data_IF_948925049087
#
_entry.id   IF_948925049087
#
_cell.length_a   1.000
_cell.length_b   1.000
_cell.length_c   1.000
_cell.angle_alpha   90.00
_cell.angle_beta   90.00
_cell.angle_gamma   90.00
#
_symmetry.space_group_name_H-M   'P 1'
#
loop_
_entity.id
_entity.type
_entity.pdbx_description
1 polymer ?
#
# COMPACT_ATOMS: atom_id res chain seq x y z
N UNK A 1 -8.43 -4.29 10.44
CA UNK A 1 -8.48 -2.81 10.74
C UNK A 1 -7.42 -3.07 12.29
N UNK A 2 -6.50 -1.61 11.71
CA UNK A 2 -5.10 -1.41 12.74
C UNK A 2 -5.77 -1.35 13.98
N UNK A 3 -5.14 -1.70 15.02
CA UNK A 3 -5.44 -1.60 16.37
C UNK A 3 -3.98 0.04 16.72
N UNK A 4 -4.55 0.28 18.14
CA UNK A 4 -4.27 1.84 17.95
C UNK A 4 -2.68 1.55 18.21
N UNK A 5 -1.54 0.21 18.96
CA UNK A 5 -0.88 0.23 18.91
C UNK A 5 0.07 0.15 17.78
N UNK A 6 -0.59 -0.32 16.05
CA UNK A 6 -0.52 -0.57 15.05
C UNK A 6 0.07 0.94 14.60
N UNK A 7 -0.91 1.88 14.83
CA UNK A 7 -1.05 2.82 14.13
C UNK A 7 0.29 3.66 14.86
N UNK A 8 0.19 3.51 16.14
CA UNK A 8 0.85 4.60 16.72
C UNK A 8 2.50 3.71 16.26
N UNK A 9 2.99 2.84 16.13
CA UNK A 9 3.90 2.33 15.53
C UNK A 9 4.36 2.56 14.14
N UNK A 10 3.29 2.92 13.57
CA UNK A 10 3.55 3.44 11.95
C UNK A 10 3.74 5.15 12.41
N UNK A 11 3.03 5.53 13.19
CA UNK A 11 3.41 6.34 12.96
C UNK A 11 4.83 6.87 13.51
N UNK A 12 4.94 6.40 14.65
CA UNK A 12 6.85 6.70 14.84
C UNK A 12 7.62 6.23 14.05
N UNK A 13 7.59 5.05 13.00
CA UNK A 13 8.16 4.49 11.95
C UNK A 13 8.56 5.86 11.18
N UNK A 14 7.42 6.67 10.27
CA UNK A 14 7.62 7.45 9.72
C UNK A 14 8.23 8.97 10.53
N UNK A 15 8.14 9.23 11.80
CA UNK A 15 8.73 10.47 12.95
C UNK A 15 10.29 9.90 12.31
N UNK A 16 10.65 8.98 12.56
CA UNK A 16 11.90 8.31 12.86
C UNK A 16 12.63 8.83 11.11
N UNK A 17 11.67 8.55 10.52
CA UNK A 17 12.49 9.09 9.09
C UNK A 17 12.50 10.50 8.94
N UNK A 18 11.54 11.49 9.08
CA UNK A 18 11.55 12.63 9.53
C UNK A 18 12.74 13.22 10.36
N UNK A 19 13.59 12.57 11.28
CA UNK A 19 14.41 12.79 11.99
C UNK A 19 15.83 12.16 11.81
N UNK A 20 15.91 11.09 10.92
CA UNK A 20 17.38 11.14 10.34
C UNK A 20 17.32 11.64 8.82
N UNK A 21 16.47 11.99 8.26
CA UNK A 21 16.34 12.72 7.01
C UNK A 21 16.45 11.65 5.96
N UNK A 22 16.25 12.01 4.32
CA UNK A 22 15.88 11.12 3.18
C UNK A 22 17.22 10.33 2.85
N UNK A 23 18.34 10.64 3.28
CA UNK A 23 19.46 9.76 2.89
C UNK A 23 19.56 8.77 4.00
N UNK A 24 18.75 8.99 4.70
CA UNK A 24 18.91 7.71 5.90
C UNK A 24 17.69 6.70 5.43
N UNK A 25 17.35 6.14 4.77
CA UNK A 25 16.13 5.14 4.40
C UNK A 25 16.18 4.24 5.52
N UNK A 26 15.73 2.63 5.23
CA UNK A 26 15.68 1.77 5.99
C UNK A 26 17.53 1.22 6.77
N UNK A 27 17.97 1.92 6.15
CA UNK A 27 19.51 2.05 7.35
C UNK A 27 19.79 1.72 8.32
N UNK A 28 20.96 1.68 9.14
CA UNK A 28 21.37 1.37 10.38
C UNK A 28 21.01 2.72 11.28
N UNK A 29 21.32 4.16 10.76
CA UNK A 29 20.65 5.33 11.28
C UNK A 29 19.55 5.54 11.57
N UNK A 30 18.75 5.29 10.96
CA UNK A 30 17.14 4.90 10.81
C UNK A 30 16.89 4.21 12.14
N UNK A 31 17.07 3.08 11.84
CA UNK A 31 16.43 1.77 12.71
C UNK A 31 17.61 2.12 14.41
N UNK A 32 17.99 2.62 14.61
CA UNK A 32 18.75 2.86 15.95
C UNK A 32 17.63 4.20 16.37
N UNK A 33 17.23 5.12 15.32
CA UNK A 33 16.04 6.56 16.05
C UNK A 33 15.03 5.54 16.09
N UNK A 34 14.55 4.76 15.25
CA UNK A 34 13.24 4.40 15.11
C UNK A 34 13.56 3.32 17.13
N UNK A 35 13.85 2.68 17.44
CA UNK A 35 14.29 2.01 18.24
C UNK A 35 13.95 2.63 19.46
N UNK A 36 14.89 4.22 19.77
CA UNK A 36 15.30 5.32 19.93
C UNK A 36 14.12 5.76 21.22
N UNK A 37 12.86 5.81 19.97
CA UNK A 37 11.86 6.60 19.74
C UNK A 37 10.20 5.63 20.26
N UNK A 38 10.88 4.14 20.32
CA UNK A 38 10.17 3.43 20.47
C UNK A 38 8.81 2.24 19.19
N UNK A 39 9.40 2.52 18.25
CA UNK A 39 9.05 2.06 16.80
C UNK A 39 9.84 0.30 17.13
N UNK A 40 9.12 -0.73 16.91
CA UNK A 40 9.72 -1.96 16.46
C UNK A 40 10.81 -2.06 14.93
N UNK A 41 11.21 -1.30 14.73
CA UNK A 41 12.04 -1.05 13.33
C UNK A 41 11.87 -1.80 12.09
N UNK A 42 11.01 -2.78 12.21
CA UNK A 42 9.92 -3.55 11.06
C UNK A 42 10.22 -2.61 10.06
N UNK A 43 10.28 -2.96 8.47
CA UNK A 43 10.50 -1.91 7.45
C UNK A 43 9.03 -2.75 6.94
N UNK A 44 8.43 -3.81 6.73
CA UNK A 44 7.18 -4.58 6.76
C UNK A 44 6.35 -4.28 7.29
N UNK A 45 4.91 -4.18 7.14
CA UNK A 45 4.16 -4.64 7.72
C UNK A 45 2.71 -5.44 7.03
N UNK A 46 1.68 -6.35 7.71
CA UNK A 46 0.88 -6.28 6.85
C UNK A 46 -0.89 -5.88 7.66
N UNK A 47 -0.59 -4.78 8.01
CA UNK A 47 -1.65 -3.86 8.05
C UNK A 47 -2.65 -3.24 7.11
N UNK A 48 -3.59 -3.29 7.47
CA UNK A 48 -4.61 -3.02 6.30
C UNK A 48 -5.37 -1.18 7.57
N UNK A 49 -4.93 0.08 6.56
CA UNK A 49 -5.50 0.70 7.22
C UNK A 49 -7.43 1.26 6.74
N UNK A 50 -7.26 0.86 5.55
CA UNK A 50 -8.59 1.60 4.92
C UNK A 50 -9.15 0.46 3.82
N UNK A 51 -10.36 0.95 3.73
CA UNK A 51 -10.97 0.13 1.81
C UNK A 51 -10.20 0.13 0.74
N UNK A 52 -9.94 -0.84 0.29
CA UNK A 52 -9.49 -0.48 -1.06
C UNK A 52 -10.09 0.20 -1.75
N UNK A 53 -10.02 1.31 -2.72
CA UNK A 53 -10.75 2.53 -3.82
C UNK A 53 -11.23 1.59 -4.66
N UNK A 54 -9.93 1.05 -5.17
CA UNK A 54 -10.38 0.20 -6.63
C UNK A 54 -10.64 -0.92 -6.46
N UNK A 55 -11.98 -1.62 -7.36
CA UNK A 55 -11.58 -3.21 -8.09
C UNK A 55 -11.40 -3.38 -9.37
N UNK A 56 -10.70 -4.19 -9.94
CA UNK A 56 -9.96 -4.60 -10.84
C UNK A 56 -10.22 -5.57 -11.37
N UNK A 57 -10.85 -5.70 -12.54
CA UNK A 57 -10.79 -7.50 -12.77
C UNK A 57 -11.43 -7.93 -14.03
N UNK A 58 -11.55 -9.04 -14.80
CA UNK A 58 -11.73 -9.29 -16.38
C UNK A 58 -13.41 -8.88 -16.17
N UNK A 59 -13.79 -8.44 -17.18
CA UNK A 59 -15.19 -7.71 -17.97
C UNK A 59 -15.90 -9.04 -17.99
N UNK A 60 -14.85 -10.71 -18.22
CA UNK A 60 -15.71 -11.56 -18.36
C UNK A 60 -15.82 -12.70 -17.16
N UNK A 61 -15.35 -12.03 -15.85
CA UNK A 61 -15.53 -12.59 -14.54
C UNK A 61 -14.73 -13.51 -14.37
N UNK A 62 -13.48 -13.63 -14.93
CA UNK A 62 -12.54 -14.84 -14.88
C UNK A 62 -11.75 -14.18 -13.41
N UNK A 63 -11.58 -13.44 -13.09
CA UNK A 63 -10.88 -13.36 -11.50
C UNK A 63 -11.55 -11.17 -11.37
N UNK A 64 -11.20 -10.96 -9.96
CA UNK A 64 -11.12 -9.97 -9.94
C UNK A 64 -10.23 -9.91 -8.21
N UNK A 65 -9.73 -8.52 -8.25
CA UNK A 65 -8.59 -8.05 -6.88
C UNK A 65 -9.12 -6.59 -6.67
N UNK A 66 -9.13 -6.48 -5.59
CA UNK A 66 -8.92 -4.72 -5.14
C UNK A 66 -7.61 -4.28 -5.23
N UNK A 67 -7.68 -3.01 -5.36
CA UNK A 67 -6.34 -2.31 -5.40
C UNK A 67 -6.44 -0.79 -4.43
N UNK A 68 -5.76 -0.01 -3.46
CA UNK A 68 -5.71 0.77 -3.33
C UNK A 68 -4.68 2.60 -4.10
N UNK A 69 -3.73 1.86 -5.12
CA UNK A 69 -3.69 2.84 -5.96
C UNK A 69 -3.88 1.81 -7.58
N UNK A 70 -3.93 2.68 -8.87
CA UNK A 70 -4.19 2.47 -9.77
C UNK A 70 -3.61 3.10 -11.02
N UNK A 71 -2.64 2.64 -11.66
CA UNK A 71 -2.02 3.11 -13.07
C UNK A 71 -2.71 2.97 -14.10
N UNK A 72 -3.76 4.10 -14.42
CA UNK A 72 -4.96 3.89 -15.07
C UNK A 72 -4.35 3.63 -17.35
N UNK A 73 -3.31 4.02 -17.52
CA UNK A 73 -2.21 3.65 -18.67
C UNK A 73 -2.19 2.39 -18.50
N UNK A 74 -1.88 1.93 -17.74
CA UNK A 74 -0.70 0.35 -17.54
C UNK A 74 -2.19 -0.47 -17.78
N UNK A 75 -3.51 -0.20 -17.44
CA UNK A 75 -4.64 -0.77 -17.28
C UNK A 75 -5.40 -0.96 -18.78
N UNK A 76 -5.20 0.15 -19.77
CA UNK A 76 -5.74 0.45 -21.29
C UNK A 76 -5.33 -1.00 -21.83
N UNK A 77 -4.18 -0.68 -21.62
CA UNK A 77 -3.27 -2.11 -22.37
C UNK A 77 -3.47 -3.41 -22.24
N UNK A 78 -3.96 -3.79 -20.87
CA UNK A 78 -3.84 -5.06 -19.88
C UNK A 78 -5.35 -5.93 -20.54
N UNK A 79 -5.25 -7.10 -20.87
CA UNK A 79 -6.04 -8.01 -21.39
C UNK A 79 -5.83 -9.13 -20.47
N UNK A 80 -7.10 -9.78 -20.04
CA UNK A 80 -7.35 -10.68 -19.25
C UNK A 80 -6.36 -12.04 -19.53
N UNK A 81 -5.30 -12.37 -18.83
CA UNK A 81 -4.66 -13.73 -19.29
C UNK A 81 -5.25 -14.95 -19.72
N UNK A 82 -6.53 -15.29 -19.07
CA UNK A 82 -7.11 -16.50 -19.38
C UNK A 82 -8.11 -16.13 -20.31
N UNK A 83 -9.10 -15.48 -20.46
CA UNK A 83 -9.83 -14.91 -22.01
C UNK A 83 -9.48 -13.91 -23.05
N UNK A 84 -8.79 -13.48 -23.08
CA UNK A 84 -8.15 -12.14 -23.62
C UNK A 84 -9.08 -11.27 -23.59
N UNK A 85 -9.84 -10.84 -22.76
CA UNK A 85 -10.99 -10.01 -22.91
C UNK A 85 -10.37 -8.71 -22.27
N UNK A 86 -10.83 -7.37 -22.51
CA UNK A 86 -10.08 -6.38 -21.47
C UNK A 86 -10.68 -6.33 -19.85
N UNK A 87 -10.44 -5.71 -19.21
CA UNK A 87 -10.30 -5.26 -18.02
C UNK A 87 -10.91 -4.50 -17.63
N UNK A 88 -11.99 -4.56 -16.52
CA UNK A 88 -13.07 -3.33 -16.06
C UNK A 88 -12.03 -2.99 -14.67
N UNK A 89 -12.61 -1.77 -14.92
CA UNK A 89 -12.03 -0.52 -13.40
C UNK A 89 -12.93 -0.33 -12.67
N UNK A 90 -13.69 -0.50 -11.53
CA UNK A 90 -14.53 0.26 -10.44
C UNK A 90 -13.65 0.93 -9.44
N UNK A 91 -14.13 2.41 -9.26
CA UNK A 91 -13.63 3.80 -8.82
C UNK A 91 -14.26 3.95 -7.29
N UNK A 92 -14.73 3.50 -6.31
CA UNK A 92 -15.27 3.95 -4.95
C UNK A 92 -15.49 5.60 -5.11
N UNK A 93 -14.94 6.22 -5.53
CA UNK A 93 -14.94 7.69 -6.11
C UNK A 93 -15.19 8.48 -6.94
N UNK A 94 -15.73 7.60 -7.79
CA UNK A 94 -16.22 7.97 -8.99
C UNK A 94 -17.31 8.60 -8.62
N UNK A 95 -17.52 9.64 -9.42
CA UNK A 95 -18.81 10.23 -8.66
C UNK A 95 -19.64 9.89 -10.56
#
# INVERSE_FOLDING_TARGET
MACDEEVKNTLLHEIAHALVGPGHRHNRVWRQKAQEIGCDAKVTHNLNFSEARYRVGCMQGCWEITRHRINRNWLKHRRCGKCGSDLGLYDSKAA
#
